data_IF_272278327336
#
_entry.id   IF_272278327336
#
_cell.length_a   1.000
_cell.length_b   1.000
_cell.length_c   1.000
_cell.angle_alpha   90.00
_cell.angle_beta   90.00
_cell.angle_gamma   90.00
#
_symmetry.space_group_name_H-M   'P 1'
#
loop_
_entity.id
_entity.type
_entity.pdbx_description
1 polymer ?
#
# COMPACT_ATOMS: atom_id res chain seq x y z
N UNK A 1 -11.46 -0.04 20.31
CA UNK A 1 -12.35 0.68 19.87
C UNK A 1 -11.69 2.34 19.30
N UNK A 2 -11.33 2.73 18.21
CA UNK A 2 -11.19 3.95 17.79
C UNK A 2 -11.93 4.62 18.30
N UNK A 3 -11.52 6.24 18.28
CA UNK A 3 -12.79 7.04 18.61
C UNK A 3 -12.56 8.52 17.62
N UNK A 4 -13.24 8.73 16.67
CA UNK A 4 -13.21 9.36 16.04
C UNK A 4 -12.39 11.21 15.91
N UNK A 5 -11.27 12.01 16.15
CA UNK A 5 -11.31 13.43 16.38
C UNK A 5 -11.39 13.86 14.97
N UNK A 6 -12.37 14.37 14.59
CA UNK A 6 -12.46 15.51 13.44
C UNK A 6 -13.44 15.15 12.89
N UNK A 7 -13.14 16.71 11.72
CA UNK A 7 -14.31 17.06 10.76
C UNK A 7 -13.90 15.87 9.57
N UNK A 8 -14.71 15.12 9.08
CA UNK A 8 -13.69 14.16 7.67
C UNK A 8 -14.05 15.20 6.52
N UNK A 9 -13.06 15.06 5.95
CA UNK A 9 -13.15 16.13 4.68
C UNK A 9 -12.89 15.09 3.71
N UNK A 10 -13.33 15.23 1.70
CA UNK A 10 -13.39 14.33 1.05
C UNK A 10 -11.51 14.08 0.62
N UNK A 11 -11.83 12.76 0.20
CA UNK A 11 -9.98 12.51 -0.34
C UNK A 11 -8.71 12.04 1.13
N UNK A 12 -9.34 12.39 2.39
CA UNK A 12 -8.55 11.87 3.40
C UNK A 12 -8.73 10.46 3.90
N UNK A 13 -7.13 10.12 3.89
CA UNK A 13 -7.02 8.43 4.54
C UNK A 13 -6.41 8.87 5.63
N UNK A 14 -7.11 7.85 6.51
CA UNK A 14 -7.10 7.51 7.77
C UNK A 14 -6.94 6.08 8.50
N UNK A 15 -5.50 5.76 8.68
CA UNK A 15 -5.76 4.33 9.14
C UNK A 15 -4.90 4.48 10.95
N UNK A 16 -5.81 3.27 11.35
CA UNK A 16 -5.28 3.08 12.57
C UNK A 16 -4.31 2.02 12.68
N UNK A 17 -3.44 2.40 13.59
CA UNK A 17 -1.90 2.14 13.90
C UNK A 17 -1.60 1.47 15.08
N UNK A 18 -3.07 0.61 15.55
CA UNK A 18 -2.98 -0.14 16.76
C UNK A 18 -1.62 -0.76 17.22
N UNK A 19 -1.18 -1.11 16.22
CA UNK A 19 -0.38 -2.76 16.16
C UNK A 19 0.95 -2.19 15.31
N UNK A 20 0.90 -0.39 15.01
CA UNK A 20 2.18 -0.21 14.14
C UNK A 20 3.34 0.34 15.26
N UNK A 21 4.83 -0.33 15.08
CA UNK A 21 5.73 0.01 15.45
C UNK A 21 6.68 0.30 14.80
N UNK A 22 6.84 1.62 14.64
CA UNK A 22 8.10 2.10 13.54
C UNK A 22 9.37 1.52 13.99
N UNK A 23 10.34 0.87 13.14
CA UNK A 23 11.61 0.31 13.29
C UNK A 23 12.49 1.45 13.66
N UNK A 24 12.35 2.34 13.39
CA UNK A 24 13.25 3.81 14.31
C UNK A 24 13.57 3.83 15.76
N UNK A 25 13.00 3.09 16.42
CA UNK A 25 13.38 2.81 18.09
C UNK A 25 13.72 1.61 18.35
N UNK A 26 14.05 0.50 17.68
CA UNK A 26 14.88 -0.94 18.01
C UNK A 26 16.28 0.00 18.31
N UNK A 27 16.59 0.30 19.06
CA UNK A 27 18.24 0.76 19.51
C UNK A 27 18.45 -0.02 20.55
N UNK A 28 17.88 -1.64 20.81
CA UNK A 28 17.99 -2.29 21.65
C UNK A 28 18.33 -3.83 21.07
N UNK A 29 18.24 -4.12 20.21
CA UNK A 29 18.03 -4.89 18.97
C UNK A 29 17.37 -6.80 19.51
N UNK A 30 16.27 -6.11 20.57
CA UNK A 30 15.92 -7.47 21.59
C UNK A 30 14.65 -7.64 20.38
N UNK A 31 13.83 -6.99 19.76
CA UNK A 31 12.57 -7.57 19.27
C UNK A 31 12.56 -8.20 18.37
N UNK A 32 12.12 -9.09 18.28
CA UNK A 32 12.58 -10.64 17.00
C UNK A 32 11.36 -10.42 16.02
N UNK A 33 10.59 -8.98 15.85
CA UNK A 33 9.59 -9.34 15.30
C UNK A 33 10.11 -8.82 13.87
N UNK A 34 10.74 -9.28 12.83
CA UNK A 34 11.66 -9.07 11.66
C UNK A 34 10.81 -9.05 10.36
N UNK A 35 9.23 -8.42 10.69
CA UNK A 35 8.95 -8.51 9.70
C UNK A 35 8.73 -7.49 8.65
N UNK A 36 9.07 -7.94 8.28
CA UNK A 36 9.35 -6.42 6.63
C UNK A 36 8.25 -5.75 5.87
N UNK A 37 7.88 -4.48 6.40
CA UNK A 37 6.77 -3.55 6.29
C UNK A 37 6.44 -3.26 4.76
N UNK A 38 6.03 -4.61 4.19
CA UNK A 38 5.37 -4.41 3.26
C UNK A 38 4.27 -3.59 2.72
N UNK A 39 3.99 -2.43 2.19
CA UNK A 39 3.20 -1.54 1.92
C UNK A 39 2.40 -1.60 0.07
N UNK A 40 1.39 -2.52 -0.26
CA UNK A 40 0.84 -2.16 -1.76
C UNK A 40 0.11 -1.05 -2.02
N UNK A 41 -0.06 0.20 -2.83
CA UNK A 41 -0.59 0.91 -2.83
C UNK A 41 -1.21 1.24 -4.71
N UNK A 42 -2.49 1.37 -4.60
CA UNK A 42 -2.67 1.19 -5.86
C UNK A 42 -3.78 2.41 -5.96
N UNK A 43 -3.38 3.40 -7.22
CA UNK A 43 -4.29 4.40 -7.85
C UNK A 43 -3.43 5.70 -6.80
N UNK A 44 -2.54 5.75 -7.15
CA UNK A 44 -1.16 7.43 -6.03
C UNK A 44 -1.39 8.03 -7.12
N UNK A 45 -1.75 8.66 -8.06
CA UNK A 45 -1.74 9.51 -9.36
C UNK A 45 -0.78 10.37 -9.04
N UNK A 46 -1.19 11.69 -7.98
CA UNK A 46 -0.10 13.02 -8.27
C UNK A 46 -0.06 13.60 -6.42
N UNK A 47 -0.73 12.59 -5.56
CA UNK A 47 -0.77 12.56 -4.53
C UNK A 47 -0.22 11.68 -3.61
N UNK A 48 0.93 11.44 -3.39
CA UNK A 48 1.24 10.25 -2.63
C UNK A 48 1.85 10.46 -1.53
N UNK A 49 1.35 11.24 -0.65
CA UNK A 49 1.43 11.68 0.82
C UNK A 49 1.64 10.34 1.48
N UNK A 50 0.55 9.61 1.55
CA UNK A 50 0.58 8.04 2.07
C UNK A 50 1.57 7.26 2.28
N UNK A 51 1.88 6.89 0.90
CA UNK A 51 3.11 6.36 0.38
C UNK A 51 4.33 6.80 1.00
N UNK A 52 4.69 8.17 0.98
CA UNK A 52 5.53 9.17 1.23
C UNK A 52 5.84 8.49 2.82
N UNK A 53 4.78 9.07 3.72
CA UNK A 53 4.42 8.28 5.15
C UNK A 53 4.74 6.92 5.25
N UNK A 54 4.16 5.83 4.77
CA UNK A 54 4.69 4.79 4.95
C UNK A 54 6.10 4.25 4.89
N UNK A 55 7.08 4.86 4.08
CA UNK A 55 8.40 5.07 3.03
C UNK A 55 9.27 5.50 4.59
N UNK A 56 8.89 6.44 5.43
CA UNK A 56 9.49 7.09 6.24
C UNK A 56 9.45 6.25 7.63
N UNK A 57 8.34 5.81 7.66
CA UNK A 57 8.23 4.36 8.27
C UNK A 57 9.11 3.27 8.19
N UNK A 58 10.14 3.39 7.48
CA UNK A 58 10.71 2.13 6.75
C UNK A 58 10.31 1.02 6.32
N UNK A 59 8.98 1.12 5.54
CA UNK A 59 8.23 0.56 4.96
C UNK A 59 8.49 0.23 3.15
N UNK A 60 8.80 -0.44 2.92
CA UNK A 60 9.40 -1.12 1.27
C UNK A 60 7.52 -0.37 0.58
N UNK A 61 7.34 0.64 -0.15
CA UNK A 61 6.08 0.65 -0.99
C UNK A 61 6.06 0.44 -2.59
N UNK A 62 5.42 -0.64 -2.75
CA UNK A 62 5.09 -0.87 -4.14
C UNK A 62 3.81 0.09 -4.61
N UNK A 63 4.35 0.94 -5.44
CA UNK A 63 3.47 2.05 -6.09
C UNK A 63 2.93 1.32 -7.28
N UNK A 64 1.42 1.85 -7.67
CA UNK A 64 0.93 1.08 -8.80
C UNK A 64 0.00 1.96 -9.41
N UNK A 65 -0.36 2.23 -10.51
CA UNK A 65 -1.52 2.80 -11.32
C UNK A 65 -1.16 2.58 -13.02
N UNK A 66 -2.79 3.48 -13.54
CA UNK A 66 -2.48 2.90 -15.06
C UNK A 66 -1.85 3.82 -15.80
N UNK A 67 -1.21 5.29 -15.28
CA UNK A 67 -0.40 6.40 -15.60
C UNK A 67 0.39 6.71 -14.59
N UNK A 68 1.55 7.83 -15.41
CA UNK A 68 2.24 8.20 -14.15
C UNK A 68 2.27 10.03 -14.39
N UNK A 69 2.26 10.21 -13.33
CA UNK A 69 2.53 11.34 -12.95
C UNK A 69 3.75 12.10 -13.07
N UNK A 70 4.29 13.28 -13.12
CA UNK A 70 5.30 13.68 -12.75
C UNK A 70 5.94 13.89 -11.48
N UNK A 71 4.56 13.71 -10.68
CA UNK A 71 5.18 13.36 -9.07
C UNK A 71 5.73 11.98 -8.27
N UNK A 72 4.67 11.34 -9.35
CA UNK A 72 5.23 9.96 -8.94
C UNK A 72 6.57 9.54 -9.63
N UNK A 73 7.14 10.21 -10.63
CA UNK A 73 8.35 9.76 -11.15
C UNK A 73 9.02 10.30 -10.60
N UNK A 74 9.05 11.60 -10.08
CA UNK A 74 10.08 12.21 -8.79
C UNK A 74 10.33 11.41 -7.50
N UNK A 75 9.41 10.63 -7.50
CA UNK A 75 9.27 9.86 -5.91
C UNK A 75 10.05 8.31 -5.78
N UNK A 76 11.17 8.88 -5.45
CA UNK A 76 12.79 8.06 -5.55
C UNK A 76 12.52 7.06 -4.55
N UNK A 77 11.45 6.92 -4.10
CA UNK A 77 11.66 6.39 -2.25
C UNK A 77 10.55 5.32 -2.51
N UNK A 78 9.36 4.84 -3.42
CA UNK A 78 8.64 4.04 -4.17
C UNK A 78 9.16 2.74 -4.69
N UNK A 79 8.67 1.72 -5.08
CA UNK A 79 8.87 1.21 -6.13
C UNK A 79 7.52 1.36 -6.92
N UNK A 80 7.69 1.90 -8.43
CA UNK A 80 6.47 2.48 -8.98
C UNK A 80 6.49 1.38 -10.36
N UNK A 81 5.35 0.82 -10.42
CA UNK A 81 5.05 0.45 -11.87
C UNK A 81 3.41 0.58 -12.66
N UNK A 82 3.42 0.36 -13.46
CA UNK A 82 1.88 0.10 -14.47
C UNK A 82 1.15 -0.92 -13.88
N UNK A 83 0.17 -0.71 -13.26
CA UNK A 83 -0.84 -1.87 -13.05
C UNK A 83 -1.94 -1.79 -12.28
N UNK A 84 -3.26 -2.67 -13.00
CA UNK A 84 -4.80 -2.27 -12.16
C UNK A 84 -5.16 -3.58 -11.26
N UNK A 85 -5.67 -3.09 -10.27
CA UNK A 85 -5.69 -4.32 -9.78
C UNK A 85 -7.17 -4.80 -9.54
N UNK A 86 -7.70 -6.33 -10.48
CA UNK A 86 -9.22 -6.26 -10.56
C UNK A 86 -9.03 -7.96 -10.39
N UNK A 87 -9.41 -8.50 -10.97
CA UNK A 87 -9.77 -10.08 -11.64
C UNK A 87 -9.16 -11.12 -12.87
N UNK A 88 -8.04 -9.90 -12.97
CA UNK A 88 -7.25 -10.81 -13.75
C UNK A 88 -7.52 -10.91 -15.66
N UNK A 89 -8.86 -10.15 -15.30
CA UNK A 89 -9.15 -9.91 -16.74
C UNK A 89 -8.71 -8.79 -17.94
N UNK A 90 -8.56 -9.49 -19.04
CA UNK A 90 -8.11 -8.62 -19.87
C UNK A 90 -7.20 -7.00 -19.32
N UNK A 91 -6.45 -6.64 -19.71
CA UNK A 91 -5.43 -5.31 -19.11
C UNK A 91 -5.00 -5.37 -17.76
N UNK A 92 -5.64 -6.36 -17.02
CA UNK A 92 -5.38 -6.24 -15.63
C UNK A 92 -5.25 -7.56 -14.73
N UNK A 93 -4.47 -7.14 -13.84
CA UNK A 93 -3.56 -8.42 -12.89
C UNK A 93 -4.52 -9.01 -11.42
N UNK A 94 -4.49 -9.31 -10.66
CA UNK A 94 -4.97 -10.12 -9.79
C UNK A 94 -4.29 -9.78 -8.89
N UNK A 95 -4.49 -9.65 -7.33
CA UNK A 95 -3.48 -9.28 -6.10
C UNK A 95 -2.54 -10.25 -6.21
N UNK A 96 -3.38 -11.64 -6.01
CA UNK A 96 -2.30 -12.43 -5.95
C UNK A 96 -0.98 -12.71 -6.58
N UNK A 97 -1.28 -12.03 -7.99
CA UNK A 97 -0.08 -12.39 -9.12
C UNK A 97 1.17 -11.33 -9.02
N UNK A 98 0.56 -9.90 -8.73
CA UNK A 98 1.47 -9.26 -7.95
C UNK A 98 2.43 -9.59 -6.47
N UNK A 99 2.03 -10.02 -6.40
CA UNK A 99 2.22 -10.73 -4.96
C UNK A 99 3.66 -12.03 -5.28
N UNK A 100 3.15 -12.66 -6.16
CA UNK A 100 4.05 -13.71 -6.89
C UNK A 100 5.10 -13.05 -7.59
N UNK A 101 4.51 -11.92 -8.58
CA UNK A 101 5.69 -11.27 -9.07
C UNK A 101 6.89 -10.61 -8.25
N UNK A 102 6.10 -10.36 -6.95
CA UNK A 102 7.64 -9.63 -6.11
C UNK A 102 8.02 -10.67 -4.96
N UNK A 103 8.06 -11.82 -5.05
CA UNK A 103 7.74 -12.71 -3.46
C UNK A 103 7.52 -13.13 -3.11
N UNK A 104 6.33 -12.66 -2.91
CA UNK A 104 5.23 -11.74 -1.68
C UNK A 104 4.04 -12.65 -1.19
N UNK A 105 3.76 -13.56 -1.67
CA UNK A 105 2.79 -15.28 -1.78
C UNK A 105 2.71 -15.62 -0.38
N UNK A 106 3.75 -15.56 0.15
CA UNK A 106 4.26 -16.67 1.81
C UNK A 106 4.19 -15.27 2.33
N UNK A 107 4.32 -13.63 2.08
CA UNK A 107 4.81 -12.72 3.21
C UNK A 107 3.47 -11.95 3.63
N UNK A 108 3.69 -11.34 4.65
CA UNK A 108 2.59 -10.71 5.52
C UNK A 108 2.66 -9.42 5.28
N UNK A 109 1.77 -8.95 4.32
CA UNK A 109 1.72 -7.52 4.02
C UNK A 109 1.31 -6.64 5.16
N UNK A 110 1.88 -4.96 5.55
CA UNK A 110 1.47 -4.21 6.39
C UNK A 110 0.17 -3.79 6.15
N UNK A 111 0.55 -3.41 4.81
CA UNK A 111 -1.13 -2.58 4.19
C UNK A 111 -1.08 -2.74 3.21
N UNK A 112 -2.84 -2.77 2.80
CA UNK A 112 -2.76 -2.65 1.17
C UNK A 112 -3.96 -1.54 1.13
N UNK A 113 -3.68 -0.42 0.15
CA UNK A 113 -4.39 0.61 -0.05
C UNK A 113 -4.47 0.80 -1.40
N UNK A 114 -6.12 0.99 -1.47
CA UNK A 114 -6.73 1.08 -2.99
C UNK A 114 -7.54 1.79 -3.09
N UNK A 115 -7.30 3.20 -3.85
CA UNK A 115 -8.29 3.52 -4.64
C UNK A 115 -9.30 3.08 -5.44
N UNK A 116 -10.76 2.81 -4.81
CA UNK A 116 -11.45 2.51 -5.70
C UNK A 116 -12.72 3.49 -6.15
N UNK A 117 -12.23 3.36 -7.80
CA UNK A 117 -12.79 4.46 -8.83
C UNK A 117 -14.48 3.23 -9.52
N UNK A 118 -14.03 2.06 -9.52
CA UNK A 118 -15.34 1.03 -10.43
C UNK A 118 -15.27 -0.35 -10.42
N UNK A 119 -14.58 -0.42 -11.60
CA UNK A 119 -14.44 -1.77 -11.96
C UNK A 119 -13.56 -2.30 -10.69
N UNK A 120 -12.76 -2.10 -10.01
CA UNK A 120 -11.82 -2.51 -8.75
C UNK A 120 -12.30 -3.41 -7.94
N UNK A 121 -13.69 -3.20 -7.49
CA UNK A 121 -14.80 -3.46 -6.99
C UNK A 121 -14.75 -5.30 -7.17
N UNK A 122 -14.47 -5.96 -8.22
CA UNK A 122 -14.58 -6.77 -8.22
C UNK A 122 -13.57 -7.76 -8.28
N UNK A 123 -12.21 -6.74 -7.99
CA UNK A 123 -11.15 -7.97 -6.78
C UNK A 123 -11.30 -7.71 -5.84
N UNK A 124 -12.52 -7.67 -5.22
CA UNK A 124 -12.64 -7.00 -3.82
C UNK A 124 -12.32 -8.83 -3.06
N UNK A 125 -13.05 -9.50 -3.39
CA UNK A 125 -12.97 -11.35 -3.16
C UNK A 125 -11.73 -11.50 -3.06
N UNK A 126 -10.83 -10.92 -4.23
CA UNK A 126 -9.38 -11.89 -4.30
C UNK A 126 -8.25 -10.93 -2.84
N UNK A 127 -9.15 -9.32 -2.57
CA UNK A 127 -8.07 -9.02 -1.85
C UNK A 127 -8.16 -9.41 -0.39
N UNK A 128 -9.21 -9.79 -0.16
CA UNK A 128 -10.13 -10.13 1.33
C UNK A 128 -9.85 -11.43 2.07
N UNK A 129 -9.23 -12.56 0.58
CA UNK A 129 -9.01 -13.73 1.12
C UNK A 129 -7.59 -14.41 2.29
#
# INVERSE_FOLDING_TARGET
RGKWLGHCYDGHKYVCLDDFVPKRNHANGLDQDEDECIVYSFGVSDDPAFENEMTHFSCHVYAYDQDWTETMLQNLRITLEKASIYDGSEGCVTFGQLLSKNNHSTQTIKYLKVDIEGGERKGLMEWIK
#
